data_IF_982196929958
#
_entry.id   IF_982196929958
#
_cell.length_a   1.000
_cell.length_b   1.000
_cell.length_c   1.000
_cell.angle_alpha   90.00
_cell.angle_beta   90.00
_cell.angle_gamma   90.00
#
_symmetry.space_group_name_H-M   'P 1'
#
loop_
_entity.id
_entity.type
_entity.pdbx_description
1 polymer ?
#
# COMPACT_ATOMS: atom_id res chain seq x y z
N UNK A 1 0.45 -26.48 -10.94
CA UNK A 1 -0.01 -25.19 -10.70
C UNK A 1 0.00 -23.89 -9.77
N UNK A 2 -0.06 -23.16 -10.16
CA UNK A 2 0.18 -21.72 -9.58
C UNK A 2 -0.99 -21.62 -7.89
N UNK A 3 -1.07 -21.55 -7.12
CA UNK A 3 -2.50 -22.02 -6.07
C UNK A 3 -3.04 -20.67 -6.26
N UNK A 4 -4.33 -20.32 -6.93
CA UNK A 4 -5.39 -19.59 -7.16
C UNK A 4 -5.49 -18.17 -5.70
N UNK A 5 -5.57 -17.47 -5.57
CA UNK A 5 -6.15 -17.13 -4.24
C UNK A 5 -7.61 -16.83 -4.63
N UNK A 6 -8.40 -17.22 -3.12
CA UNK A 6 -9.40 -17.23 -3.16
C UNK A 6 -10.10 -15.60 -2.86
N UNK A 7 -10.40 -14.83 -3.32
CA UNK A 7 -11.07 -13.48 -3.20
C UNK A 7 -11.63 -13.13 -2.79
N UNK A 8 -12.98 -14.19 -2.31
CA UNK A 8 -13.86 -14.41 -1.33
C UNK A 8 -13.36 -14.06 -0.05
N UNK A 9 -12.30 -15.42 -0.15
CA UNK A 9 -11.40 -15.17 1.55
C UNK A 9 -11.17 -13.82 1.72
N UNK A 10 -10.17 -13.42 0.75
CA UNK A 10 -9.43 -11.56 1.00
C UNK A 10 -10.03 -10.64 1.05
N UNK A 11 -11.28 -10.83 0.36
CA UNK A 11 -12.30 -9.54 0.90
C UNK A 11 -13.35 -9.56 2.39
N UNK A 12 -13.22 -10.88 2.67
CA UNK A 12 -13.57 -10.97 3.87
C UNK A 12 -12.32 -10.94 5.18
N UNK A 13 -11.08 -11.17 4.66
CA UNK A 13 -10.28 -10.69 5.72
C UNK A 13 -10.06 -9.37 5.89
N UNK A 14 -10.28 -8.51 4.53
CA UNK A 14 -9.84 -7.26 4.57
C UNK A 14 -11.38 -6.64 5.34
N UNK A 15 -12.35 -7.05 5.08
CA UNK A 15 -13.75 -6.25 6.23
C UNK A 15 -13.45 -6.36 7.50
N UNK A 16 -12.88 -7.67 7.63
CA UNK A 16 -12.65 -8.07 9.20
C UNK A 16 -11.58 -7.00 9.83
N UNK A 17 -10.21 -6.99 8.65
CA UNK A 17 -9.29 -6.12 9.20
C UNK A 17 -9.94 -4.67 9.48
N UNK A 18 -10.54 -4.35 8.08
CA UNK A 18 -11.40 -2.91 8.47
C UNK A 18 -11.95 -2.17 9.67
N UNK A 19 -12.97 -3.26 9.57
CA UNK A 19 -13.53 -3.60 11.01
C UNK A 19 -13.18 -3.64 12.31
N UNK A 20 -12.08 -3.96 12.37
CA UNK A 20 -11.28 -4.03 13.77
C UNK A 20 -10.43 -3.11 13.61
N UNK A 21 -9.68 -2.54 12.49
CA UNK A 21 -9.29 -0.91 12.49
C UNK A 21 -10.22 0.16 12.89
N UNK A 22 -10.99 0.41 12.17
CA UNK A 22 -11.93 1.15 12.72
C UNK A 22 -12.41 1.31 14.07
N UNK A 23 -12.74 0.55 14.94
CA UNK A 23 -12.77 -0.12 16.60
C UNK A 23 -11.74 0.65 17.31
N UNK A 24 -10.52 -0.15 16.78
CA UNK A 24 -9.32 1.07 17.39
C UNK A 24 -9.14 2.29 17.10
N UNK A 25 -9.64 2.95 16.11
CA UNK A 25 -9.30 4.42 15.79
C UNK A 25 -8.15 4.28 14.53
N UNK A 26 -7.97 3.01 13.93
CA UNK A 26 -7.22 3.18 12.75
C UNK A 26 -7.76 3.64 11.59
N UNK A 27 -6.37 3.86 10.34
CA UNK A 27 -6.72 3.93 8.85
C UNK A 27 -7.57 2.84 8.60
N UNK A 28 -8.02 2.97 7.17
CA UNK A 28 -8.42 1.91 6.39
C UNK A 28 -7.20 1.37 5.44
N UNK A 29 -7.33 -0.04 5.61
CA UNK A 29 -6.16 -1.03 5.38
C UNK A 29 -6.67 -1.73 4.24
N UNK A 30 -5.35 -1.39 3.40
CA UNK A 30 -6.00 -2.09 1.74
C UNK A 30 -3.91 -3.76 1.49
N UNK A 31 -4.35 -4.33 0.73
CA UNK A 31 -3.25 -5.15 0.06
C UNK A 31 -2.15 -4.52 -0.84
N UNK A 32 -0.83 -4.32 0.46
CA UNK A 32 0.07 -3.31 -0.41
C UNK A 32 1.44 -4.29 -1.43
N UNK A 33 1.24 -4.06 -3.11
CA UNK A 33 1.96 -5.01 -3.78
C UNK A 33 3.41 -4.47 -3.26
N UNK A 34 3.46 -3.44 -3.16
CA UNK A 34 4.52 -3.39 -2.70
C UNK A 34 5.51 -3.89 -1.35
N UNK A 35 4.80 -3.95 -0.42
CA UNK A 35 5.09 -4.53 0.84
C UNK A 35 5.10 -6.02 0.75
N UNK A 36 3.99 -6.61 -0.15
CA UNK A 36 4.15 -8.04 -0.90
C UNK A 36 5.43 -8.29 -1.36
N UNK A 37 5.84 -7.80 -2.38
CA UNK A 37 7.07 -8.28 -3.38
C UNK A 37 8.23 -7.74 -2.43
N UNK A 38 8.59 -6.45 -1.64
CA UNK A 38 9.56 -6.78 -0.98
C UNK A 38 9.49 -8.09 0.47
N UNK A 39 8.33 -8.35 0.38
CA UNK A 39 8.46 -9.73 1.48
C UNK A 39 9.27 -11.14 0.56
N UNK A 40 8.90 -11.53 -0.49
CA UNK A 40 8.70 -12.12 -1.58
C UNK A 40 10.77 -11.72 -1.89
N UNK A 41 11.05 -10.98 -2.00
CA UNK A 41 12.15 -10.59 -2.38
C UNK A 41 13.03 -10.89 -1.22
N UNK A 42 12.35 -10.74 0.10
CA UNK A 42 13.47 -11.42 1.61
C UNK A 42 13.45 -12.66 1.40
N UNK A 43 12.66 -13.48 0.42
CA UNK A 43 12.63 -14.92 0.92
C UNK A 43 11.65 -15.55 2.00
N UNK A 44 10.57 -14.74 2.07
CA UNK A 44 9.02 -15.09 2.76
C UNK A 44 8.74 -16.35 1.86
N UNK A 45 8.65 -17.41 2.62
CA UNK A 45 7.61 -18.16 1.99
C UNK A 45 6.31 -19.05 2.66
N UNK A 46 5.72 -17.58 3.63
CA UNK A 46 4.74 -18.04 4.32
C UNK A 46 4.29 -16.97 4.61
N UNK A 47 2.68 -16.73 5.34
CA UNK A 47 2.00 -15.50 6.19
C UNK A 47 2.44 -15.19 7.46
N UNK A 48 3.30 -16.21 8.46
CA UNK A 48 4.39 -16.15 9.22
C UNK A 48 5.24 -14.33 9.31
N UNK A 49 5.28 -14.46 8.14
CA UNK A 49 6.38 -12.87 7.93
C UNK A 49 5.46 -11.55 7.68
N UNK A 50 4.77 -12.16 7.21
CA UNK A 50 3.34 -10.74 7.66
C UNK A 50 2.96 -10.26 8.69
N UNK A 51 2.62 -11.39 9.65
CA UNK A 51 2.11 -11.30 11.15
C UNK A 51 3.30 -10.93 11.97
N UNK A 52 4.40 -11.48 12.18
CA UNK A 52 6.00 -10.54 12.49
C UNK A 52 5.75 -9.38 12.19
N UNK A 53 5.78 -9.26 10.88
CA UNK A 53 6.09 -7.58 10.31
C UNK A 53 5.03 -6.51 11.47
N UNK A 54 3.60 -7.27 11.05
CA UNK A 54 2.75 -6.24 12.18
C UNK A 54 2.84 -6.62 13.39
N UNK A 55 3.73 -7.35 14.19
CA UNK A 55 3.97 -7.69 15.77
C UNK A 55 5.26 -6.61 15.88
N UNK A 56 5.90 -6.74 15.16
CA UNK A 56 7.25 -5.92 14.72
C UNK A 56 6.67 -4.35 14.66
N UNK A 57 6.03 -3.75 14.23
CA UNK A 57 5.31 -2.29 14.18
C UNK A 57 4.84 -1.94 15.02
N UNK A 58 3.63 -2.87 15.82
CA UNK A 58 2.83 -2.80 16.78
C UNK A 58 4.48 -2.71 18.42
N UNK A 59 5.21 -3.20 18.79
CA UNK A 59 6.16 -3.12 19.78
C UNK A 59 6.71 -1.89 19.10
N UNK A 60 7.08 -1.63 18.34
CA UNK A 60 7.99 -0.37 18.12
C UNK A 60 6.84 1.00 17.94
N UNK A 61 6.30 1.00 17.69
CA UNK A 61 4.71 1.95 18.32
C UNK A 61 4.72 2.34 19.54
N UNK A 62 4.41 1.02 20.54
CA UNK A 62 4.42 1.18 21.70
C UNK A 62 5.90 1.34 22.95
N UNK A 63 7.28 1.11 21.96
CA UNK A 63 7.80 1.34 22.53
C UNK A 63 8.90 2.11 22.21
N UNK A 64 8.68 3.02 20.89
CA UNK A 64 9.75 3.84 20.40
C UNK A 64 9.65 5.24 20.36
N UNK A 65 7.59 5.71 20.59
CA UNK A 65 7.04 7.09 20.87
C UNK A 65 8.17 7.96 20.96
N UNK A 66 8.57 8.07 22.12
CA UNK A 66 9.62 9.06 22.07
C UNK A 66 10.99 9.33 21.01
N UNK A 67 11.47 8.34 20.32
CA UNK A 67 11.92 8.45 18.91
C UNK A 67 11.51 8.82 18.00
N UNK A 68 10.27 8.42 17.72
CA UNK A 68 9.36 8.96 16.33
C UNK A 68 8.92 10.77 17.03
N UNK A 69 9.00 11.07 17.84
CA UNK A 69 8.87 12.34 17.64
C UNK A 69 9.52 13.51 17.23
N UNK A 70 11.12 13.21 17.41
CA UNK A 70 11.73 13.83 16.63
C UNK A 70 12.20 13.51 15.12
N UNK A 71 11.21 12.68 14.77
CA UNK A 71 11.00 12.89 13.09
C UNK A 71 10.64 14.09 12.45
N UNK A 72 11.70 14.91 11.50
CA UNK A 72 10.99 15.79 10.68
C UNK A 72 9.68 15.88 10.35
N UNK A 73 9.19 16.78 10.29
CA UNK A 73 7.59 16.75 9.31
C UNK A 73 8.27 16.86 7.66
N UNK A 74 9.45 17.46 7.43
CA UNK A 74 10.21 17.86 6.10
C UNK A 74 10.34 16.27 5.52
N UNK A 75 10.98 15.31 6.37
CA UNK A 75 11.60 13.90 5.89
C UNK A 75 10.55 12.93 5.77
N UNK A 76 9.42 12.92 6.17
CA UNK A 76 7.86 12.36 6.28
C UNK A 76 7.31 13.14 5.09
N UNK A 77 6.96 14.02 4.73
CA UNK A 77 6.85 14.65 3.15
C UNK A 77 7.57 14.48 2.06
N UNK A 78 9.16 14.44 2.18
CA UNK A 78 10.05 13.94 1.32
C UNK A 78 9.69 12.41 0.97
N UNK A 79 9.39 11.55 2.00
CA UNK A 79 9.08 9.75 1.97
C UNK A 79 7.60 9.97 1.00
N UNK A 80 6.74 10.60 1.29
CA UNK A 80 5.69 10.35 0.42
C UNK A 80 5.47 10.63 -0.84
N UNK A 81 6.45 12.18 -1.32
CA UNK A 81 6.53 12.10 -2.49
C UNK A 81 7.47 11.24 -3.02
N UNK A 82 8.31 10.23 -2.51
CA UNK A 82 9.11 9.23 -3.34
C UNK A 82 8.58 8.45 -3.53
N UNK A 83 7.71 7.84 -2.11
CA UNK A 83 6.75 6.67 -2.53
C UNK A 83 5.49 7.47 -3.76
N UNK A 84 4.78 7.97 -3.86
CA UNK A 84 3.91 8.48 -4.95
C UNK A 84 4.88 8.85 -6.62
N UNK A 85 5.63 8.94 -6.54
CA UNK A 85 6.73 8.99 -7.56
C UNK A 85 6.54 7.48 -8.08
N UNK A 86 7.19 6.49 -7.29
CA UNK A 86 7.26 5.56 -7.40
C UNK A 86 5.99 4.54 -7.63
N UNK A 87 4.98 5.23 -7.45
CA UNK A 87 3.41 4.65 -8.05
C UNK A 87 3.42 5.10 -9.46
N UNK A 88 4.07 6.01 -10.18
CA UNK A 88 3.76 6.23 -11.28
C UNK A 88 4.23 5.73 -12.35
N UNK A 89 3.75 4.63 -13.31
CA UNK A 89 4.05 4.13 -14.16
C UNK A 89 4.66 4.47 -15.34
N UNK A 90 5.67 5.26 -15.32
CA UNK A 90 6.33 6.10 -16.99
C UNK A 90 6.47 5.06 -17.97
N UNK A 91 6.30 3.88 -17.79
CA UNK A 91 6.60 3.03 -19.11
C UNK A 91 5.32 3.17 -19.65
N UNK A 92 4.27 2.98 -18.82
CA UNK A 92 3.08 2.76 -19.06
C UNK A 92 2.28 3.91 -20.32
N UNK A 93 2.69 5.11 -19.39
CA UNK A 93 2.21 6.08 -20.34
C UNK A 93 3.21 6.46 -21.76
N UNK A 94 4.24 5.90 -21.67
CA UNK A 94 5.03 5.91 -23.06
C UNK A 94 4.42 5.11 -23.99
N UNK A 95 3.61 4.10 -23.96
CA UNK A 95 3.03 2.76 -24.57
C UNK A 95 1.22 3.04 -24.55
N UNK A 96 0.53 4.03 -23.81
CA UNK A 96 -0.70 4.47 -23.93
C UNK A 96 -0.94 5.13 -25.03
N UNK A 97 0.00 5.70 -25.33
CA UNK A 97 0.00 6.88 -26.86
C UNK A 97 -0.09 5.94 -27.97
N UNK A 98 0.00 4.49 -28.34
CA UNK A 98 -0.16 3.85 -29.11
C UNK A 98 -1.39 3.09 -29.63
N UNK A 99 -2.24 3.31 -28.40
CA UNK A 99 -3.61 2.40 -28.00
C UNK A 99 -4.36 3.33 -27.81
N UNK A 100 -5.66 3.30 -28.41
CA UNK A 100 -7.45 4.06 -28.55
C UNK A 100 -7.62 4.34 -26.81
N UNK A 101 -6.61 3.96 -25.45
CA UNK A 101 -6.85 4.26 -24.22
C UNK A 101 -7.21 5.76 -23.92
N UNK A 102 -6.09 6.30 -24.51
CA UNK A 102 -5.62 7.70 -23.86
C UNK A 102 -6.42 8.15 -23.54
N UNK A 103 -8.10 8.24 -24.14
CA UNK A 103 -9.29 9.30 -23.73
C UNK A 103 -9.73 8.85 -22.05
N UNK A 104 -9.63 7.31 -22.18
CA UNK A 104 -10.40 6.94 -20.48
C UNK A 104 -8.96 7.51 -19.71
N UNK A 105 -7.69 7.41 -19.81
CA UNK A 105 -6.37 7.43 -19.26
C UNK A 105 -6.52 9.19 -18.66
N UNK A 106 -6.97 9.77 -19.21
CA UNK A 106 -7.10 11.13 -19.06
C UNK A 106 -8.21 11.78 -18.39
N UNK A 107 -9.35 10.94 -19.17
CA UNK A 107 -10.35 11.28 -18.05
C UNK A 107 -10.38 10.78 -16.77
N UNK A 108 -10.07 9.90 -15.76
CA UNK A 108 -9.55 9.32 -15.07
C UNK A 108 -8.70 10.28 -14.25
N UNK A 109 -7.64 10.86 -15.03
CA UNK A 109 -6.45 11.55 -14.42
C UNK A 109 -7.30 12.53 -14.29
N UNK A 110 -7.97 13.34 -15.25
CA UNK A 110 -8.59 14.47 -14.66
C UNK A 110 -9.93 14.63 -13.20
N UNK A 111 -10.16 13.23 -13.37
CA UNK A 111 -11.45 13.00 -12.61
C UNK A 111 -10.76 13.10 -11.00
N UNK A 112 -10.02 12.31 -11.03
CA UNK A 112 -8.95 12.44 -9.54
C UNK A 112 -8.42 13.11 -9.12
N UNK A 113 -7.96 14.39 -10.10
CA UNK A 113 -7.11 15.51 -9.82
C UNK A 113 -8.30 17.02 -8.94
N UNK A 114 -9.26 16.20 -10.23
CA UNK A 114 -10.53 17.53 -9.73
C UNK A 114 -11.41 16.97 -9.03
N UNK A 115 -11.39 16.22 -8.31
CA UNK A 115 -12.51 15.07 -7.56
C UNK A 115 -11.90 15.11 -6.32
N UNK A 116 -11.10 14.42 -6.42
CA UNK A 116 -10.37 13.95 -5.37
C UNK A 116 -9.50 14.91 -4.42
#
# INVERSE_FOLDING_TARGET
PPRRSDLDRELRGQGIANTLAGLLGGLPVAGGVVRGSANVRAGATGRASTVLHGVWVLLAAGLLITVFEWIPLAALAALVMVVGVQMVSFAHIRNVHRHREFPVYAATVAGVVAFG
#
